data_IF_467125873396
#
_entry.id   IF_467125873396
#
_cell.length_a   1.000
_cell.length_b   1.000
_cell.length_c   1.000
_cell.angle_alpha   90.00
_cell.angle_beta   90.00
_cell.angle_gamma   90.00
#
_symmetry.space_group_name_H-M   'P 1'
#
loop_
_entity.id
_entity.type
_entity.pdbx_description
1 polymer ?
#
# COMPACT_ATOMS: atom_id res chain seq x y z
N UNK A 1 -29.84 5.65 -1.93
CA UNK A 1 -29.76 6.57 -3.57
C UNK A 1 -29.11 5.77 -4.29
N UNK A 2 -29.36 5.53 -5.10
CA UNK A 2 -28.41 5.15 -6.80
C UNK A 2 -27.62 5.58 -6.97
N UNK A 3 -26.17 5.56 -6.86
CA UNK A 3 -25.47 6.80 -7.39
C UNK A 3 -25.50 7.11 -9.37
N UNK A 4 -25.73 8.03 -9.51
CA UNK A 4 -26.44 8.50 -10.85
C UNK A 4 -25.69 7.75 -11.97
N UNK A 5 -24.33 7.94 -11.78
CA UNK A 5 -23.35 8.14 -12.85
C UNK A 5 -23.58 6.29 -13.13
N UNK A 6 -23.27 5.35 -12.03
CA UNK A 6 -23.69 4.10 -11.57
C UNK A 6 -24.73 3.18 -12.81
N UNK A 7 -26.10 4.41 -12.17
CA UNK A 7 -27.37 3.85 -13.51
C UNK A 7 -26.96 4.29 -14.69
N UNK A 8 -26.16 5.26 -15.07
CA UNK A 8 -26.32 5.80 -16.52
C UNK A 8 -25.35 4.70 -16.98
N UNK A 9 -23.94 4.09 -16.31
CA UNK A 9 -22.87 3.06 -16.99
C UNK A 9 -23.65 1.34 -17.64
N UNK A 10 -24.67 1.08 -16.34
CA UNK A 10 -25.50 -0.04 -16.17
C UNK A 10 -26.97 0.25 -17.60
N UNK A 11 -27.29 1.37 -17.76
CA UNK A 11 -28.12 1.02 -18.92
C UNK A 11 -27.15 1.34 -20.27
N UNK A 12 -26.24 1.79 -20.47
CA UNK A 12 -25.47 1.79 -21.75
C UNK A 12 -24.80 0.65 -22.11
N UNK A 13 -24.49 -0.08 -20.94
CA UNK A 13 -23.65 -1.43 -20.90
C UNK A 13 -25.15 -2.29 -21.53
N UNK A 14 -26.06 -2.33 -20.80
CA UNK A 14 -26.80 -3.27 -21.39
C UNK A 14 -27.52 -2.90 -22.76
N UNK A 15 -27.77 -1.68 -23.82
CA UNK A 15 -27.45 -1.98 -24.74
C UNK A 15 -26.34 -1.92 -25.29
N UNK A 16 -25.45 -2.27 -25.56
CA UNK A 16 -24.51 -3.06 -26.23
C UNK A 16 -24.56 -4.32 -26.39
N UNK A 17 -23.96 -5.38 -27.94
CA UNK A 17 -24.28 -6.67 -28.20
C UNK A 17 -23.58 -7.50 -27.19
N UNK A 18 -23.57 -7.93 -27.39
CA UNK A 18 -22.55 -9.61 -25.85
C UNK A 18 -21.11 -9.49 -26.22
N UNK A 19 -20.69 -8.89 -26.92
CA UNK A 19 -19.29 -9.12 -27.86
C UNK A 19 -18.55 -7.49 -27.43
N UNK A 20 -19.51 -6.77 -27.16
CA UNK A 20 -18.85 -5.35 -26.74
C UNK A 20 -19.06 -5.15 -25.00
N UNK A 21 -20.02 -6.37 -24.44
CA UNK A 21 -20.69 -6.32 -23.06
C UNK A 21 -18.88 -6.94 -22.01
N UNK A 22 -18.68 -8.07 -23.25
CA UNK A 22 -17.59 -8.49 -22.42
C UNK A 22 -16.03 -8.02 -22.76
N UNK A 23 -16.02 -7.33 -23.58
CA UNK A 23 -15.29 -6.38 -23.68
C UNK A 23 -14.96 -5.28 -22.78
N UNK A 24 -16.11 -4.54 -22.01
CA UNK A 24 -16.24 -3.79 -21.24
C UNK A 24 -15.80 -4.46 -19.92
N UNK A 25 -15.97 -5.38 -19.48
CA UNK A 25 -15.92 -6.01 -18.46
C UNK A 25 -14.54 -6.98 -18.30
N UNK A 26 -13.73 -7.12 -19.26
CA UNK A 26 -12.28 -6.92 -19.62
C UNK A 26 -11.49 -5.40 -19.14
N UNK A 27 -12.23 -4.85 -19.61
CA UNK A 27 -11.88 -3.54 -19.04
C UNK A 27 -11.73 -2.45 -17.89
N UNK A 28 -13.24 -2.91 -16.82
CA UNK A 28 -13.68 -3.07 -15.72
C UNK A 28 -12.71 -3.72 -14.78
N UNK A 29 -12.45 -4.84 -15.30
CA UNK A 29 -11.05 -5.81 -14.40
C UNK A 29 -9.63 -5.23 -14.60
N UNK A 30 -9.44 -5.05 -16.09
CA UNK A 30 -7.83 -4.45 -15.60
C UNK A 30 -8.09 -2.97 -14.61
N UNK A 31 -8.87 -1.99 -15.30
CA UNK A 31 -8.91 -0.89 -13.96
C UNK A 31 -8.71 -1.24 -12.66
N UNK A 32 -9.53 -2.29 -12.01
CA UNK A 32 -9.38 -2.69 -10.84
C UNK A 32 -8.26 -3.20 -10.84
N UNK A 33 -7.55 -3.95 -11.80
CA UNK A 33 -6.80 -4.72 -11.23
C UNK A 33 -5.03 -3.22 -10.76
N UNK A 34 -5.20 -2.46 -12.28
CA UNK A 34 -4.31 -1.47 -12.06
C UNK A 34 -4.55 -0.06 -10.42
N UNK A 35 -5.70 -0.11 -10.54
CA UNK A 35 -6.22 0.52 -9.52
C UNK A 35 -5.32 -0.15 -8.03
N UNK A 36 -5.35 -1.31 -7.83
CA UNK A 36 -4.85 -1.96 -6.78
C UNK A 36 -3.36 -2.54 -6.91
N UNK A 37 -2.59 -2.37 -8.00
CA UNK A 37 -1.09 -2.02 -8.02
C UNK A 37 -0.42 -0.48 -7.93
N UNK A 38 -1.66 0.32 -7.89
CA UNK A 38 -1.78 2.10 -7.74
C UNK A 38 -1.46 2.20 -6.87
N UNK A 39 -2.36 1.48 -5.74
CA UNK A 39 -2.45 1.97 -4.07
C UNK A 39 -1.11 1.59 -3.55
N UNK A 40 0.21 2.23 -3.59
CA UNK A 40 1.12 1.75 -3.00
C UNK A 40 0.57 1.60 -1.61
N UNK A 41 1.30 0.24 -0.96
CA UNK A 41 0.48 -0.63 -0.05
C UNK A 41 1.48 0.19 0.93
N UNK A 42 1.36 -0.29 2.34
CA UNK A 42 2.05 0.29 3.80
C UNK A 42 3.56 -0.02 3.50
N UNK A 43 3.99 -0.83 2.58
CA UNK A 43 5.29 -1.48 2.63
C UNK A 43 5.59 -0.30 1.77
N UNK A 44 5.16 0.21 0.61
CA UNK A 44 6.08 1.02 -0.09
C UNK A 44 5.84 1.97 0.28
N UNK A 45 5.24 2.44 0.94
CA UNK A 45 5.33 3.89 2.23
C UNK A 45 6.80 3.75 3.07
N UNK A 46 6.37 2.57 3.52
CA UNK A 46 7.69 2.23 5.08
C UNK A 46 9.03 2.69 3.75
N UNK A 47 9.45 1.85 2.67
CA UNK A 47 10.54 1.33 2.09
C UNK A 47 10.68 3.05 1.07
N UNK A 48 9.80 4.02 0.95
CA UNK A 48 10.10 5.07 0.83
C UNK A 48 10.56 5.72 1.82
N UNK A 49 10.24 5.72 3.15
CA UNK A 49 10.95 6.51 4.59
C UNK A 49 12.15 5.97 5.10
N UNK A 50 12.13 4.89 4.60
CA UNK A 50 13.14 3.94 5.05
C UNK A 50 14.68 4.60 4.55
N UNK A 51 15.63 4.57 5.47
CA UNK A 51 16.54 5.41 5.41
C UNK A 51 16.70 6.73 5.38
N UNK A 52 15.71 7.62 5.47
CA UNK A 52 15.42 8.84 5.28
C UNK A 52 15.35 9.93 6.88
N UNK A 53 15.25 8.51 7.82
CA UNK A 53 15.48 9.18 9.06
C UNK A 53 16.36 8.73 10.03
N UNK A 54 17.73 9.79 10.32
CA UNK A 54 18.62 9.29 11.21
C UNK A 54 18.30 8.83 12.35
N UNK A 55 18.11 7.42 12.49
CA UNK A 55 18.02 6.79 13.65
C UNK A 55 19.05 7.04 14.92
N UNK A 56 18.41 7.66 16.12
CA UNK A 56 19.20 7.89 17.36
C UNK A 56 20.47 6.50 17.45
N UNK A 57 21.46 7.35 17.89
CA UNK A 57 22.68 5.98 17.96
C UNK A 57 22.28 4.90 19.18
N UNK A 58 21.58 5.51 20.05
CA UNK A 58 21.14 4.73 21.20
C UNK A 58 20.01 3.03 20.41
N UNK A 59 19.34 3.63 19.45
CA UNK A 59 18.64 2.55 18.80
C UNK A 59 19.80 1.39 18.41
N UNK A 60 20.90 1.57 17.60
CA UNK A 60 21.70 0.39 17.46
C UNK A 60 22.73 0.16 18.45
N UNK A 61 23.08 0.89 19.10
CA UNK A 61 24.25 0.78 20.19
C UNK A 61 23.56 -0.75 21.21
N UNK A 62 22.46 -0.33 21.89
CA UNK A 62 22.21 -1.70 22.57
C UNK A 62 21.39 -3.27 22.13
N UNK A 63 21.53 -3.36 20.65
CA UNK A 63 20.96 -4.35 19.62
C UNK A 63 21.13 -5.99 20.72
N UNK A 64 22.23 -6.04 21.49
CA UNK A 64 22.62 -7.48 22.10
C UNK A 64 21.59 -7.04 23.39
N UNK A 65 21.44 -6.35 24.31
CA UNK A 65 20.09 -5.87 25.36
C UNK A 65 19.19 -6.65 24.68
N UNK A 66 18.26 -5.91 23.63
CA UNK A 66 16.56 -6.18 23.32
C UNK A 66 16.79 -7.53 22.44
N UNK A 67 17.73 -8.06 21.86
CA UNK A 67 18.05 -8.94 21.32
C UNK A 67 18.49 -10.87 22.10
N UNK A 68 19.14 -10.28 23.02
CA UNK A 68 19.36 -11.22 23.60
C UNK A 68 19.22 -10.74 24.74
N UNK A 69 18.89 -10.03 25.55
CA UNK A 69 18.74 -9.40 26.76
C UNK A 69 19.91 -9.49 27.76
N UNK A 70 21.20 -9.13 27.47
CA UNK A 70 22.39 -8.73 27.95
C UNK A 70 21.78 -7.33 28.73
N UNK A 71 23.04 -7.15 29.31
CA UNK A 71 22.73 -5.72 30.12
C UNK A 71 23.05 -4.59 29.40
N UNK A 72 22.70 -3.35 29.84
CA UNK A 72 22.73 -2.40 28.71
C UNK A 72 23.75 -1.59 29.43
N UNK A 73 24.48 -1.09 28.18
CA UNK A 73 25.95 -0.49 27.70
C UNK A 73 25.75 0.59 29.10
N UNK A 74 27.13 0.61 30.06
CA UNK A 74 26.93 1.81 30.96
C UNK A 74 27.61 2.70 30.35
N UNK A 75 26.81 4.04 30.64
CA UNK A 75 26.99 5.14 29.86
C UNK A 75 28.41 5.87 30.68
N UNK A 76 29.92 5.61 30.78
CA UNK A 76 30.46 6.16 31.65
C UNK A 76 30.61 7.87 31.42
N UNK A 77 30.02 8.39 31.56
CA UNK A 77 30.02 9.77 31.85
C UNK A 77 31.92 10.19 32.19
N UNK A 78 32.34 11.04 31.33
CA UNK A 78 33.95 11.09 31.61
C UNK A 78 34.12 12.87 31.14
#
# INVERSE_FOLDING_TARGET
MNDPVITRVVEEMNALPDDLQQQVLEFVETLRQQHLETAGNAWDVLESLAGTVEAPADWSAEHDHYLYGTPKHQKSDS
#
